data_IF_655714620819
#
_entry.id   IF_655714620819
#
_cell.length_a   1.000
_cell.length_b   1.000
_cell.length_c   1.000
_cell.angle_alpha   90.00
_cell.angle_beta   90.00
_cell.angle_gamma   90.00
#
_symmetry.space_group_name_H-M   'P 1'
#
loop_
_entity.id
_entity.type
_entity.pdbx_description
1 polymer ?
#
# COMPACT_ATOMS: atom_id res chain seq x y z
N UNK A 1 8.57 21.51 -14.01
CA UNK A 1 8.64 21.91 -12.60
C UNK A 1 7.56 20.68 -11.74
N UNK A 2 6.40 20.78 -12.56
CA UNK A 2 5.40 20.53 -12.21
C UNK A 2 5.22 18.53 -11.57
N UNK A 3 5.64 18.09 -12.77
CA UNK A 3 6.08 16.97 -12.57
C UNK A 3 6.99 15.88 -11.61
N UNK A 4 8.01 16.57 -11.39
CA UNK A 4 8.63 16.72 -9.96
C UNK A 4 8.00 16.73 -8.75
N UNK A 5 7.10 17.57 -8.70
CA UNK A 5 5.60 17.50 -7.34
C UNK A 5 4.93 16.91 -7.36
N UNK A 6 4.89 16.24 -8.69
CA UNK A 6 3.85 14.83 -8.19
C UNK A 6 4.70 13.58 -8.26
N UNK A 7 6.02 13.45 -8.52
CA UNK A 7 6.56 12.60 -8.11
C UNK A 7 7.48 12.22 -6.95
N UNK A 8 7.63 13.68 -6.21
CA UNK A 8 7.70 13.54 -4.56
C UNK A 8 6.37 13.07 -4.02
N UNK A 9 5.40 13.50 -4.21
CA UNK A 9 3.99 13.88 -4.00
C UNK A 9 4.03 11.79 -3.62
N UNK A 10 3.97 11.20 -4.82
CA UNK A 10 3.78 9.96 -5.05
C UNK A 10 4.43 8.96 -3.87
N UNK A 11 5.34 9.72 -4.12
CA UNK A 11 6.81 8.80 -2.79
C UNK A 11 6.42 9.05 -1.59
N UNK A 12 5.87 9.89 -1.26
CA UNK A 12 5.74 10.36 0.28
C UNK A 12 3.75 9.32 0.04
N UNK A 13 3.55 8.81 -0.85
CA UNK A 13 2.07 8.12 -0.89
C UNK A 13 2.43 7.31 -0.52
N UNK A 14 3.68 6.50 -1.38
CA UNK A 14 4.11 5.19 -1.16
C UNK A 14 4.63 4.73 0.43
N UNK A 15 5.26 5.62 1.33
CA UNK A 15 5.70 5.48 2.39
C UNK A 15 4.01 5.50 3.36
N UNK A 16 3.55 6.87 3.20
CA UNK A 16 2.03 6.51 3.96
C UNK A 16 1.14 5.03 3.72
N UNK A 17 1.04 4.42 2.92
CA UNK A 17 0.74 3.02 1.91
C UNK A 17 1.46 1.88 2.94
N UNK A 18 2.60 2.14 2.57
CA UNK A 18 3.38 0.98 3.08
C UNK A 18 3.24 1.07 4.65
N UNK A 19 3.29 2.03 5.54
CA UNK A 19 2.85 2.14 6.91
C UNK A 19 1.82 1.72 7.35
N UNK A 20 0.88 2.25 6.38
CA UNK A 20 -0.54 1.88 6.99
C UNK A 20 -0.90 0.24 6.80
N UNK A 21 -0.38 0.06 5.24
CA UNK A 21 -0.23 -1.81 5.38
C UNK A 21 0.26 -2.05 6.30
N UNK A 22 1.46 -2.04 6.44
CA UNK A 22 2.16 -2.78 7.88
C UNK A 22 1.39 -2.81 9.02
N UNK A 23 1.10 -2.03 9.37
CA UNK A 23 -0.28 -1.83 10.58
C UNK A 23 -1.89 -2.63 10.39
N UNK A 24 -2.04 -2.37 9.46
CA UNK A 24 -3.02 -3.03 9.36
C UNK A 24 -3.03 -4.89 9.00
N UNK A 25 -1.75 -5.23 8.62
CA UNK A 25 -1.30 -6.69 8.54
C UNK A 25 -2.05 -7.62 9.24
N UNK A 26 -1.50 -7.19 11.07
CA UNK A 26 -1.56 -8.22 12.04
C UNK A 26 -2.99 -8.03 12.58
N UNK A 27 -4.20 -7.06 11.76
CA UNK A 27 -5.59 -7.24 11.99
C UNK A 27 -6.04 -7.95 11.05
N UNK A 28 -5.51 -7.88 9.56
CA UNK A 28 -6.07 -8.51 8.37
C UNK A 28 -6.21 -9.92 9.00
N UNK A 29 -5.32 -10.85 9.52
CA UNK A 29 -4.86 -11.92 9.57
C UNK A 29 -5.71 -12.41 10.73
N UNK A 30 -5.87 -11.62 11.77
CA UNK A 30 -6.71 -11.86 13.17
C UNK A 30 -8.44 -12.47 12.49
N UNK A 31 -8.72 -11.34 11.45
CA UNK A 31 -9.89 -11.50 10.90
C UNK A 31 -10.25 -13.05 10.11
N UNK A 32 -8.94 -13.39 9.64
CA UNK A 32 -9.21 -14.74 8.67
C UNK A 32 -9.36 -15.89 9.39
N UNK A 33 -9.54 -15.97 10.43
CA UNK A 33 -9.49 -17.10 11.46
C UNK A 33 -8.64 -17.59 11.95
N UNK A 34 -7.38 -17.54 11.83
CA UNK A 34 -6.30 -18.42 12.24
C UNK A 34 -5.67 -18.22 13.63
N UNK A 35 -5.92 -19.35 14.13
CA UNK A 35 -5.46 -19.26 15.70
C UNK A 35 -4.09 -18.88 15.77
N UNK A 36 -3.55 -18.60 16.90
CA UNK A 36 -2.71 -17.52 17.59
C UNK A 36 -1.36 -18.33 16.80
N UNK A 37 -0.85 -19.71 16.69
CA UNK A 37 0.27 -20.04 15.78
C UNK A 37 0.05 -19.75 13.92
N UNK A 38 -0.97 -19.74 13.64
CA UNK A 38 -0.99 -19.74 11.72
C UNK A 38 -0.98 -17.95 11.70
N UNK A 39 -1.21 -17.34 13.05
CA UNK A 39 -1.33 -15.64 12.43
C UNK A 39 0.15 -15.00 12.15
N UNK A 40 0.86 -15.67 13.18
CA UNK A 40 2.51 -15.10 12.57
C UNK A 40 3.15 -15.27 11.09
N UNK A 41 2.46 -16.59 10.96
CA UNK A 41 3.07 -16.78 9.53
C UNK A 41 2.24 -15.84 8.21
N UNK A 42 0.84 -15.77 8.51
CA UNK A 42 0.06 -15.33 7.39
C UNK A 42 0.45 -13.43 7.27
N UNK A 43 0.99 -12.87 8.61
CA UNK A 43 1.44 -11.68 9.18
C UNK A 43 2.63 -11.34 8.25
N UNK A 44 3.76 -12.34 7.98
CA UNK A 44 4.85 -12.19 7.51
C UNK A 44 5.15 -11.90 5.84
N UNK A 45 3.79 -12.79 5.79
CA UNK A 45 2.92 -13.27 4.31
C UNK A 45 2.89 -11.96 3.79
N UNK A 46 1.78 -11.14 4.35
CA UNK A 46 1.28 -10.03 3.86
C UNK A 46 2.10 -8.66 4.07
N UNK A 47 3.05 -8.48 5.26
CA UNK A 47 3.83 -7.63 5.49
C UNK A 47 5.25 -7.82 3.64
N UNK A 48 5.61 -8.74 3.67
CA UNK A 48 6.23 -9.08 2.70
C UNK A 48 5.51 -9.34 1.07
N UNK A 49 4.60 -9.21 0.78
CA UNK A 49 3.96 -8.89 -0.42
C UNK A 49 3.62 -7.37 -0.41
N UNK A 50 3.32 -6.76 0.86
CA UNK A 50 3.34 -5.17 1.01
C UNK A 50 4.35 -4.45 0.57
N UNK A 51 5.60 -5.04 0.97
CA UNK A 51 7.19 -4.94 0.87
C UNK A 51 7.52 -4.87 -0.93
N UNK A 52 6.85 -5.84 -1.60
CA UNK A 52 7.19 -5.95 -2.86
C UNK A 52 6.08 -5.35 -3.63
N UNK A 53 5.15 -4.97 -3.37
CA UNK A 53 4.42 -3.83 -3.88
C UNK A 53 4.89 -2.57 -3.89
N UNK A 54 5.07 -2.14 -2.45
CA UNK A 54 5.83 -1.28 -2.20
C UNK A 54 7.11 -0.81 -3.56
N UNK A 55 8.17 -1.95 -3.34
CA UNK A 55 9.37 -1.88 -4.35
C UNK A 55 8.54 -1.57 -5.77
N UNK A 56 7.55 -2.16 -6.24
CA UNK A 56 7.19 -1.92 -7.33
C UNK A 56 6.76 -0.63 -7.96
N UNK A 57 6.25 0.08 -7.33
CA UNK A 57 5.44 1.26 -7.59
C UNK A 57 6.39 2.43 -7.28
N UNK A 58 7.33 2.23 -6.45
CA UNK A 58 8.98 3.03 -6.32
C UNK A 58 9.67 2.78 -7.76
N UNK A 59 9.78 1.54 -8.06
CA UNK A 59 10.48 1.23 -9.42
C UNK A 59 9.21 1.91 -10.85
N UNK A 60 7.99 1.74 -10.80
CA UNK A 60 7.31 2.73 -11.90
C UNK A 60 7.42 3.84 -11.64
N UNK A 61 7.56 4.37 -10.57
CA UNK A 61 7.17 6.24 -10.46
C UNK A 61 8.98 6.66 -10.75
N UNK A 62 9.84 5.77 -10.66
CA UNK A 62 10.85 6.29 -11.19
C UNK A 62 10.92 5.86 -12.53
N UNK A 63 10.53 4.39 -13.53
CA UNK A 63 10.55 4.16 -14.55
C UNK A 63 9.78 5.42 -15.33
N UNK A 64 9.03 5.85 -15.04
CA UNK A 64 7.77 6.76 -15.16
C UNK A 64 8.53 8.53 -15.53
N UNK A 65 9.12 8.79 -14.43
CA UNK A 65 9.58 10.36 -14.11
C UNK A 65 11.01 10.30 -15.31
N UNK A 66 11.87 9.31 -15.14
CA UNK A 66 12.91 9.25 -16.36
C UNK A 66 12.87 8.26 -17.40
N UNK A 67 11.70 8.16 -17.55
CA UNK A 67 11.14 7.56 -19.35
C UNK A 67 10.16 8.53 -20.16
N UNK A 68 9.94 9.84 -19.34
CA UNK A 68 9.71 11.11 -19.54
C UNK A 68 7.93 10.99 -20.06
N UNK A 69 7.77 9.49 -19.62
CA UNK A 69 6.30 8.97 -19.77
C UNK A 69 5.36 9.31 -19.28
N UNK A 70 4.73 10.35 -19.41
CA UNK A 70 4.04 11.08 -19.04
C UNK A 70 2.71 10.07 -18.34
N UNK A 71 2.33 9.55 -19.54
CA UNK A 71 1.00 8.27 -19.33
C UNK A 71 1.35 7.54 -18.47
N UNK A 72 2.49 6.81 -18.02
CA UNK A 72 2.61 5.61 -16.69
C UNK A 72 3.14 6.49 -15.45
N UNK A 73 3.11 7.92 -15.20
CA UNK A 73 3.05 8.60 -14.17
C UNK A 73 1.65 8.47 -13.49
N UNK A 74 0.72 8.92 -14.56
CA UNK A 74 -1.02 9.14 -14.39
C UNK A 74 -1.11 7.50 -14.01
N UNK A 75 -0.81 6.59 -15.10
CA UNK A 75 -1.51 5.55 -14.10
C UNK A 75 -0.79 4.83 -13.06
N UNK A 76 0.12 4.83 -12.36
CA UNK A 76 1.16 4.87 -11.65
C UNK A 76 0.60 5.14 -10.06
N UNK A 77 0.64 6.66 -10.73
CA UNK A 77 -0.53 7.43 -9.50
C UNK A 77 -2.31 6.71 -9.21
N UNK A 78 -2.73 6.55 -10.28
CA UNK A 78 -3.89 6.23 -10.21
C UNK A 78 -4.20 4.36 -9.48
N UNK A 79 -3.29 3.61 -9.74
CA UNK A 79 -3.32 2.90 -9.02
C UNK A 79 -2.39 2.90 -7.72
N UNK A 80 -1.59 3.81 -6.98
CA UNK A 80 -1.35 4.06 -6.16
C UNK A 80 -2.37 4.55 -5.04
N UNK A 81 -3.31 5.23 -5.64
CA UNK A 81 -4.83 6.20 -5.07
C UNK A 81 -5.92 5.06 -4.83
N UNK A 82 -6.13 3.65 -5.70
CA UNK A 82 -6.77 2.76 -5.66
C UNK A 82 -6.28 1.79 -4.26
N UNK A 83 -4.76 1.65 -4.38
CA UNK A 83 -4.40 0.76 -3.42
C UNK A 83 -4.32 1.03 -2.03
N UNK A 84 -3.82 2.58 -1.65
CA UNK A 84 -4.04 3.40 -0.33
C UNK A 84 -5.54 3.47 -0.15
N UNK A 85 -6.82 3.77 -1.35
CA UNK A 85 -8.28 3.63 -1.02
C UNK A 85 -8.45 2.59 -0.43
N UNK A 86 -8.24 1.03 -1.30
CA UNK A 86 -8.49 -0.18 -0.31
C UNK A 86 -7.91 -0.51 0.89
N UNK A 87 -6.37 0.10 1.14
CA UNK A 87 -6.44 -0.13 2.48
C UNK A 87 -7.13 0.55 3.65
N UNK A 88 -7.36 1.67 2.82
CA UNK A 88 -7.92 2.79 4.28
C UNK A 88 -9.49 2.19 4.54
N UNK A 89 -10.16 1.40 3.21
CA UNK A 89 -11.69 0.92 3.39
C UNK A 89 -11.42 0.03 4.46
N UNK A 90 -10.53 -0.79 4.12
CA UNK A 90 -10.18 -2.14 4.84
C UNK A 90 -9.80 -2.03 6.20
N UNK A 91 -8.84 -1.06 7.00
CA UNK A 91 -8.76 0.10 7.90
C UNK A 91 -9.87 0.48 8.81
N UNK A 92 -10.59 0.67 7.51
CA UNK A 92 -12.11 1.86 8.09
C UNK A 92 -12.81 0.83 8.35
N UNK A 93 -13.95 -0.38 7.83
CA UNK A 93 -14.08 -1.52 8.39
C UNK A 93 -13.58 -2.34 9.40
N UNK A 94 -12.66 -2.51 9.72
CA UNK A 94 -11.90 -2.89 11.23
C UNK A 94 -12.37 -1.87 12.02
N UNK A 95 -12.37 -0.79 12.27
CA UNK A 95 -12.42 -0.04 12.96
C UNK A 95 -13.68 0.31 13.25
N UNK A 96 -14.81 0.20 12.35
CA UNK A 96 -16.29 -0.27 12.67
C UNK A 96 -16.52 -1.50 13.40
N UNK A 97 -15.82 -2.31 13.54
CA UNK A 97 -15.70 -4.17 13.71
C UNK A 97 -15.50 -3.68 15.12
N UNK A 98 -14.92 -3.35 15.80
CA UNK A 98 -14.18 -2.84 17.23
C UNK A 98 -15.35 -2.34 17.93
N UNK A 99 -15.80 -1.54 17.61
CA UNK A 99 -17.10 -0.79 18.46
C UNK A 99 -18.13 -1.06 18.62
N UNK A 100 -18.36 -2.63 18.69
CA UNK A 100 -19.58 -3.55 18.83
C UNK A 100 -19.65 -4.42 19.88
#
# INVERSE_FOLDING_TARGET
>A
MIFTYIFVANIFLIFIDATVGYHAAPSITMLAGGGEQAGEGAVRGVRRLLAWVVALYMFFNCLAFFGQRWWLLYFTSAVLVVDVAAQLLIVRKMMNRRGR
#
